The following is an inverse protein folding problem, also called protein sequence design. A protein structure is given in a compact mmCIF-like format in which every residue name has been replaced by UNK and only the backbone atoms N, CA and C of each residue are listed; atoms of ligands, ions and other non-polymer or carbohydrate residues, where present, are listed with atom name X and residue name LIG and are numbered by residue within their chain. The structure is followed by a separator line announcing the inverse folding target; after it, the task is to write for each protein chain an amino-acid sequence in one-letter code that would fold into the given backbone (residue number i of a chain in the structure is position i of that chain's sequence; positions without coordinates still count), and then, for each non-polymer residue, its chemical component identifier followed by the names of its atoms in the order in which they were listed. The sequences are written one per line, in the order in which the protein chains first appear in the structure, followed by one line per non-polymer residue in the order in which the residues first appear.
data_IF_283393946825
#
_entry.id   IF_283393946825
#
_cell.length_a   1.000
_cell.length_b   1.000
_cell.length_c   1.000
_cell.angle_alpha   90.00
_cell.angle_beta   90.00
_cell.angle_gamma   90.00
#
_symmetry.space_group_name_H-M   'P 1'
#
loop_
_entity.id
_entity.type
_entity.pdbx_description
1 polymer ?
#
# COMPACT_ATOMS: atom_id res chain seq x y z
N UNK A 1 37.63 -32.41 16.80
CA UNK A 1 37.43 -31.26 16.07
C UNK A 1 36.24 -31.65 14.99
N UNK A 2 36.16 -32.49 14.06
CA UNK A 2 35.01 -32.78 13.08
C UNK A 2 33.69 -32.88 13.13
N UNK A 3 33.72 -33.55 14.91
CA UNK A 3 32.35 -33.95 15.67
C UNK A 3 31.85 -32.62 16.13
N UNK A 4 33.00 -31.68 16.69
CA UNK A 4 32.20 -30.52 17.31
C UNK A 4 31.94 -30.10 16.44
N UNK A 5 32.28 -28.95 15.12
CA UNK A 5 31.84 -28.45 14.23
C UNK A 5 30.77 -28.93 13.47
N UNK A 6 30.83 -30.08 13.29
CA UNK A 6 29.02 -31.31 12.73
C UNK A 6 27.93 -30.69 14.15
N UNK A 7 27.88 -30.75 15.54
CA UNK A 7 27.04 -30.13 16.58
C UNK A 7 27.06 -29.00 16.39
N UNK A 8 27.93 -28.16 16.69
CA UNK A 8 28.01 -26.34 16.13
C UNK A 8 26.81 -26.15 14.93
N UNK A 9 27.19 -26.52 14.12
CA UNK A 9 26.62 -26.50 12.74
C UNK A 9 24.71 -27.19 12.23
N UNK A 10 24.80 -28.63 13.19
CA UNK A 10 23.31 -28.46 13.78
C UNK A 10 22.47 -27.93 14.75
N UNK A 11 23.45 -27.25 16.21
CA UNK A 11 22.90 -26.24 16.38
C UNK A 11 22.20 -24.80 16.10
N UNK A 12 23.11 -24.25 14.87
CA UNK A 12 23.22 -23.11 13.95
C UNK A 12 21.84 -23.60 12.90
N UNK A 13 21.96 -24.77 12.97
CA UNK A 13 20.92 -25.32 11.78
C UNK A 13 19.55 -24.70 12.44
N UNK A 14 19.33 -25.95 13.72
CA UNK A 14 18.07 -25.89 14.56
C UNK A 14 17.88 -24.29 14.86
N UNK A 15 18.45 -23.51 15.68
CA UNK A 15 18.35 -22.00 15.32
C UNK A 15 17.76 -21.72 14.48
N UNK A 16 18.10 -21.46 13.08
CA UNK A 16 17.84 -21.09 11.83
C UNK A 16 15.91 -21.40 11.94
N UNK A 17 16.14 -22.75 11.99
CA UNK A 17 14.68 -23.42 11.68
C UNK A 17 13.67 -22.84 12.65
N UNK A 18 14.10 -22.68 13.84
CA UNK A 18 13.35 -22.18 14.88
C UNK A 18 12.70 -20.66 14.69
N UNK A 19 14.04 -19.40 13.98
CA UNK A 19 13.84 -18.52 13.69
C UNK A 19 12.78 -18.16 12.90
N UNK A 20 12.98 -19.02 11.67
CA UNK A 20 12.06 -19.12 10.46
C UNK A 20 10.41 -19.72 10.67
N UNK A 21 10.44 -20.64 11.85
CA UNK A 21 9.49 -20.85 12.06
C UNK A 21 8.63 -20.10 13.32
N UNK A 22 9.03 -19.36 14.15
CA UNK A 22 9.01 -17.93 14.62
C UNK A 22 8.40 -16.90 13.96
N UNK A 23 9.23 -16.82 12.57
CA UNK A 23 8.50 -15.16 11.38
C UNK A 23 7.64 -15.73 10.88
N UNK A 24 7.52 -17.58 10.28
CA UNK A 24 6.27 -17.63 9.76
C UNK A 24 4.73 -17.21 10.86
N UNK A 25 4.96 -18.16 11.72
CA UNK A 25 3.87 -18.05 12.84
C UNK A 25 3.81 -16.14 12.99
N UNK A 26 4.62 -15.65 13.56
CA UNK A 26 4.52 -14.15 13.23
C UNK A 26 3.55 -13.13 12.00
N UNK A 27 3.97 -13.96 11.07
CA UNK A 27 3.03 -13.74 9.77
C UNK A 27 1.96 -14.02 9.52
N UNK A 28 1.21 -15.31 10.04
CA UNK A 28 0.14 -15.38 10.22
C UNK A 28 -1.05 -14.81 11.09
N UNK A 29 -0.65 -13.90 11.90
CA UNK A 29 -1.59 -13.12 12.47
C UNK A 29 -1.54 -11.89 11.25
N UNK A 30 -2.75 -11.46 11.17
CA UNK A 30 -2.75 -10.00 9.75
C UNK A 30 -4.40 -9.76 9.69
N UNK A 31 -4.71 -8.88 9.53
CA UNK A 31 -5.97 -8.20 9.34
C UNK A 31 -6.48 -8.79 7.77
N UNK A 32 -7.96 -9.69 8.02
CA UNK A 32 -8.64 -9.71 6.96
C UNK A 32 -9.48 -8.78 6.37
N UNK A 33 -9.70 -8.84 5.45
CA UNK A 33 -10.45 -8.50 4.28
C UNK A 33 -11.80 -8.40 4.54
N UNK A 34 -12.81 -7.66 5.26
CA UNK A 34 -13.60 -7.80 5.46
C UNK A 34 -14.74 -8.16 3.95
N UNK A 35 -16.04 -8.45 3.97
CA UNK A 35 -16.82 -8.58 2.91
C UNK A 35 -17.32 -7.31 1.82
N UNK A 36 -17.27 -6.45 2.06
CA UNK A 36 -16.88 -5.49 0.84
C UNK A 36 -15.80 -5.28 0.37
N UNK A 37 -14.81 -5.56 0.42
CA UNK A 37 -13.40 -5.65 -0.24
C UNK A 37 -13.28 -6.96 -0.97
N UNK A 38 -14.14 -8.14 -0.53
CA UNK A 38 -13.67 -9.46 -0.94
C UNK A 38 -14.80 -9.51 -2.40
N UNK A 39 -16.67 -8.55 -1.75
CA UNK A 39 -17.08 -8.46 -3.26
C UNK A 39 -16.53 -7.42 -4.65
N UNK A 40 -15.74 -6.77 -4.54
CA UNK A 40 -15.05 -5.53 -4.84
C UNK A 40 -13.73 -6.04 -5.65
N UNK A 41 -13.35 -7.00 -4.58
CA UNK A 41 -12.04 -8.37 -5.39
C UNK A 41 -12.82 -8.65 -6.34
N UNK A 42 -14.07 -9.87 -6.02
CA UNK A 42 -14.47 -10.46 -7.31
C UNK A 42 -15.15 -9.93 -8.75
N UNK A 43 -14.53 -8.33 -8.58
CA UNK A 43 -15.29 -7.50 -10.00
C UNK A 43 -13.43 -7.18 -10.19
N UNK A 44 -12.44 -7.75 -9.81
CA UNK A 44 -10.89 -7.41 -10.16
C UNK A 44 -11.00 -7.98 -11.97
N UNK A 45 -10.35 -6.98 -12.93
CA UNK A 45 -10.05 -7.27 -14.10
C UNK A 45 -8.94 -9.03 -14.50
N UNK A 46 -8.11 -8.86 -13.48
CA UNK A 46 -6.77 -9.59 -13.16
C UNK A 46 -6.89 -10.26 -11.91
N UNK A 47 -6.98 -11.49 -11.98
CA UNK A 47 -5.93 -11.67 -10.72
C UNK A 47 -5.13 -13.10 -10.82
N UNK A 48 -4.07 -12.65 -10.09
CA UNK A 48 -2.87 -13.19 -10.23
C UNK A 48 -2.36 -13.79 -9.16
N UNK A 49 -0.87 -14.45 -8.68
CA UNK A 49 -0.17 -14.58 -7.43
C UNK A 49 0.33 -13.49 -7.08
N UNK A 50 0.84 -12.50 -7.87
CA UNK A 50 1.40 -11.40 -6.87
C UNK A 50 0.35 -10.07 -7.27
N UNK A 51 -0.21 -9.72 -8.27
CA UNK A 51 -1.17 -8.42 -8.41
C UNK A 51 -2.99 -8.62 -8.44
N UNK A 52 -3.24 -7.86 -8.29
CA UNK A 52 -4.52 -7.78 -8.46
C UNK A 52 -4.94 -6.27 -8.95
N UNK A 53 -5.25 -6.93 -10.41
CA UNK A 53 -5.56 -5.76 -11.32
C UNK A 53 -7.10 -4.86 -11.59
N UNK A 54 -7.44 -4.20 -11.41
CA UNK A 54 -8.56 -3.31 -11.73
C UNK A 54 -8.88 -2.08 -12.78
N UNK A 55 -9.02 -2.63 -13.90
CA UNK A 55 -8.42 -2.34 -15.39
C UNK A 55 -9.38 -1.07 -15.81
N UNK A 56 -9.55 0.20 -16.22
CA UNK A 56 -10.38 1.03 -17.05
C UNK A 56 -10.12 1.11 -18.00
N UNK A 57 -11.23 1.02 -19.38
CA UNK A 57 -10.56 0.49 -20.74
C UNK A 57 -10.41 2.02 -21.06
N UNK A 58 -9.74 2.12 -22.06
CA UNK A 58 -9.14 2.96 -22.43
C UNK A 58 -7.76 3.50 -21.58
N UNK A 59 -7.68 3.51 -20.67
CA UNK A 59 -6.81 4.43 -19.55
C UNK A 59 -5.44 4.34 -19.78
N UNK A 60 -4.98 4.96 -19.85
CA UNK A 60 -3.28 5.67 -19.56
C UNK A 60 -2.56 6.19 -18.29
N UNK A 61 -3.36 6.08 -17.95
CA UNK A 61 -3.38 6.72 -16.24
C UNK A 61 -3.22 5.70 -15.67
N UNK A 62 -2.20 5.04 -14.50
CA UNK A 62 -2.47 3.81 -13.67
C UNK A 62 -1.45 4.01 -12.42
N UNK A 63 -2.00 3.37 -11.14
CA UNK A 63 -1.70 3.52 -9.87
C UNK A 63 -1.00 2.23 -9.24
N UNK A 64 0.23 2.18 -9.02
CA UNK A 64 0.39 0.65 -8.25
C UNK A 64 0.13 0.97 -6.64
N UNK A 65 -0.27 0.18 -6.05
CA UNK A 65 -1.02 0.11 -5.06
C UNK A 65 0.15 -0.69 -4.14
N UNK A 66 0.39 -0.44 -2.92
CA UNK A 66 1.26 -1.01 -2.02
C UNK A 66 0.45 -1.21 -0.69
N UNK A 67 0.00 -2.33 -0.10
CA UNK A 67 -0.96 -2.55 0.86
C UNK A 67 -0.17 -2.61 2.18
N UNK A 68 -1.10 -2.02 3.36
CA UNK A 68 -0.40 -2.08 4.44
C UNK A 68 0.04 -3.11 4.63
N UNK A 69 1.06 -2.89 6.30
CA UNK A 69 1.79 -4.23 6.48
C UNK A 69 0.73 -5.30 7.72
N UNK A 70 1.11 -6.38 7.63
CA UNK A 70 0.05 -7.83 8.52
C UNK A 70 -1.01 -7.11 7.90
N UNK A 71 -1.87 -6.17 6.51
CA UNK A 71 -3.44 -6.51 5.99
C UNK A 71 -3.04 -7.42 4.88
N UNK A 72 -4.14 -7.76 4.49
CA UNK A 72 -4.41 -8.82 3.67
C UNK A 72 -5.21 -7.44 2.15
N UNK A 73 -4.16 -7.57 1.53
CA UNK A 73 -4.19 -6.96 -0.20
C UNK A 73 -5.22 -6.70 -0.31
N UNK A 74 -6.33 -8.06 -0.56
CA UNK A 74 -7.94 -7.80 -0.93
C UNK A 74 -8.61 -6.60 -0.12
N UNK A 75 -8.37 -6.11 1.15
CA UNK A 75 -8.80 -5.42 1.98
C UNK A 75 -8.97 -3.74 1.43
N UNK A 76 -8.25 -3.68 0.45
CA UNK A 76 -7.97 -2.14 -0.54
C UNK A 76 -8.65 -2.65 -1.85
N UNK A 77 -9.25 -3.48 -1.85
CA UNK A 77 -9.96 -3.50 -3.24
C UNK A 77 -11.21 -2.89 -3.56
N UNK A 78 -11.81 -2.21 -3.02
CA UNK A 78 -13.17 -1.33 -3.24
C UNK A 78 -12.01 -0.13 -3.36
N UNK A 79 -11.19 0.12 -2.64
CA UNK A 79 -10.70 1.57 -2.95
C UNK A 79 -10.07 1.41 -4.41
N UNK A 80 -9.81 0.20 -5.05
CA UNK A 80 -9.00 0.24 -6.56
C UNK A 80 -9.99 -0.04 -7.26
N UNK A 81 -10.95 -0.51 -6.93
CA UNK A 81 -12.29 -0.60 -8.15
C UNK A 81 -13.49 0.76 -8.12
N UNK A 82 -13.17 1.35 -7.35
CA UNK A 82 -14.22 3.01 -7.12
C UNK A 82 -12.81 4.07 -7.94
N UNK A 83 -11.66 3.80 -7.78
CA UNK A 83 -10.27 4.75 -8.56
C UNK A 83 -10.59 3.91 -10.33
N UNK A 84 -10.78 2.70 -10.13
CA UNK A 84 -10.77 2.42 -11.94
C UNK A 84 -12.16 3.00 -12.67
N UNK A 85 -13.23 3.05 -11.55
CA UNK A 85 -14.61 3.66 -12.08
C UNK A 85 -14.49 4.80 -12.38
N UNK A 86 -13.27 5.45 -11.88
CA UNK A 86 -12.83 6.81 -12.15
C UNK A 86 -11.83 7.02 -13.51
N UNK A 87 -11.74 6.17 -14.33
CA UNK A 87 -11.11 6.32 -15.79
C UNK A 87 -9.19 6.23 -15.18
N UNK A 88 -9.05 4.91 -14.37
CA UNK A 88 -7.88 5.00 -13.63
C UNK A 88 -7.40 3.60 -13.29
N UNK A 89 -6.41 2.94 -13.82
CA UNK A 89 -6.07 1.66 -14.19
C UNK A 89 -5.62 0.87 -12.66
N UNK A 90 -6.02 0.68 -11.60
CA UNK A 90 -5.46 -0.02 -10.41
C UNK A 90 -4.60 -1.54 -10.25
N UNK A 91 -3.22 -1.36 -10.30
CA UNK A 91 -2.38 -2.57 -9.78
C UNK A 91 -2.15 -2.55 -7.95
N UNK A 92 -3.33 -3.37 -7.43
CA UNK A 92 -2.81 -3.83 -6.45
C UNK A 92 -2.02 -4.79 -5.64
N UNK A 93 -0.89 -4.30 -5.20
CA UNK A 93 0.09 -5.67 -5.13
C UNK A 93 -0.16 -6.88 -3.69
N UNK A 94 0.12 -7.75 -4.30
CA UNK A 94 0.31 -8.68 -3.20
C UNK A 94 1.92 -8.89 -2.76
N UNK A 95 1.45 -8.79 -1.44
CA UNK A 95 3.29 -8.62 -0.76
C UNK A 95 3.66 -10.00 0.02
N UNK A 96 4.57 -10.73 0.01
CA UNK A 96 4.89 -11.39 0.26
C UNK A 96 4.84 -11.44 2.14
N UNK A 97 4.10 -12.17 2.55
CA UNK A 97 3.71 -12.35 3.86
C UNK A 97 2.77 -10.88 4.86
N UNK A 98 2.21 -10.37 3.59
CA UNK A 98 1.45 -9.26 3.78
C UNK A 98 2.39 -7.86 4.25
N UNK A 99 3.43 -8.08 4.04
CA UNK A 99 5.19 -7.09 4.24
C UNK A 99 5.72 -6.56 3.04
N UNK A 100 5.36 -5.49 2.71
CA UNK A 100 5.92 -4.87 1.48
C UNK A 100 7.46 -4.80 1.30
N UNK A 101 8.25 -4.80 2.84
CA UNK A 101 9.68 -5.09 2.71
C UNK A 101 10.29 -5.97 1.96
N UNK A 102 9.35 -6.90 1.22
CA UNK A 102 9.97 -7.93 0.86
C UNK A 102 9.74 -8.55 -0.21
N UNK A 103 9.25 -6.99 -1.39
CA UNK A 103 8.81 -6.96 -2.26
C UNK A 103 8.73 -5.26 -2.69
N UNK A 104 10.22 -4.73 -2.99
CA UNK A 104 9.90 -3.27 -2.51
C UNK A 104 10.39 -2.93 -3.91
N UNK A 105 10.68 -3.99 -5.25
CA UNK A 105 10.53 -3.38 -6.59
C UNK A 105 9.38 -4.06 -7.55
N UNK A 106 7.93 -4.80 -6.59
CA UNK A 106 7.17 -5.06 -7.28
C UNK A 106 6.52 -4.01 -8.84
N UNK A 107 6.43 -3.15 -8.51
CA UNK A 107 6.40 -1.77 -9.67
C UNK A 107 7.21 -1.82 -10.56
N UNK A 108 8.02 -2.49 -10.65
CA UNK A 108 8.59 -2.68 -12.00
C UNK A 108 8.31 -4.04 -13.11
N UNK A 109 7.85 -5.05 -11.85
CA UNK A 109 7.04 -6.28 -12.72
C UNK A 109 5.42 -5.37 -13.39
N UNK A 110 4.73 -4.75 -12.86
CA UNK A 110 3.82 -4.09 -13.30
C UNK A 110 4.05 -3.21 -14.23
N UNK A 111 4.56 -2.20 -14.18
CA UNK A 111 5.13 -1.44 -15.59
C UNK A 111 5.30 -2.53 -16.49
N UNK A 112 6.07 -3.13 -16.77
CA UNK A 112 6.89 -3.98 -17.29
C UNK A 112 5.71 -4.56 -18.24
N UNK A 113 4.74 -5.18 -17.24
CA UNK A 113 3.36 -5.87 -18.54
C UNK A 113 2.54 -4.86 -18.77
N UNK A 114 2.55 -3.88 -18.81
CA UNK A 114 1.26 -3.23 -18.53
C UNK A 114 1.77 -1.54 -19.92
N UNK A 115 2.44 -1.72 -20.70
CA UNK A 115 3.40 -1.45 -22.07
C UNK A 115 2.18 0.19 -22.25
N UNK A 116 0.81 0.04 -22.14
CA UNK A 116 -0.42 0.74 -22.88
C UNK A 116 -0.22 1.63 -21.58
N UNK A 117 -0.01 1.93 -20.15
CA UNK A 117 -0.18 3.00 -18.87
C UNK A 117 1.42 3.80 -19.80
N UNK A 118 0.77 5.43 -19.89
CA UNK A 118 2.04 6.04 -20.15
C UNK A 118 1.99 6.49 -18.97
N UNK A 119 1.52 7.13 -18.28
CA UNK A 119 1.89 8.35 -17.05
C UNK A 119 1.02 7.27 -15.71
N UNK A 120 2.15 7.15 -14.75
CA UNK A 120 2.36 6.12 -13.50
C UNK A 120 2.50 7.08 -12.15
N UNK A 121 1.64 6.25 -10.98
CA UNK A 121 1.73 6.76 -9.96
C UNK A 121 1.98 5.57 -9.24
N UNK A 122 2.97 5.73 -8.33
CA UNK A 122 2.64 5.35 -7.18
C UNK A 122 2.01 5.66 -5.82
N UNK A 123 0.98 4.54 -5.39
CA UNK A 123 0.74 4.70 -3.66
C UNK A 123 1.04 3.55 -2.62
N UNK A 124 0.40 4.07 -1.56
CA UNK A 124 0.51 3.09 -0.52
C UNK A 124 0.38 3.28 0.79
N UNK A 125 -0.29 2.29 1.28
CA UNK A 125 -0.65 2.65 2.69
C UNK A 125 0.26 2.46 3.73
N UNK A 126 0.02 3.21 5.09
CA UNK A 126 1.40 3.20 6.09
C UNK A 126 2.50 2.42 5.75
N UNK A 127 2.87 1.07 6.28
CA UNK A 127 4.39 0.59 5.53
C UNK A 127 4.47 0.14 4.65
N UNK A 128 3.31 0.00 3.28
CA UNK A 128 3.05 0.06 2.05
C UNK A 128 3.64 1.31 1.56
N UNK A 129 3.07 2.28 1.92
CA UNK A 129 2.85 3.85 1.40
C UNK A 129 4.98 3.95 1.31
N UNK A 130 5.40 3.75 3.20
CA UNK A 130 6.84 3.95 2.89
C UNK A 130 7.29 3.03 2.30
N UNK A 131 7.48 1.71 1.94
CA UNK A 131 8.30 1.22 0.69
C UNK A 131 7.35 1.06 -0.67
N UNK A 132 6.53 1.82 -0.50
CA UNK A 132 6.20 2.38 -1.92
C UNK A 132 7.24 3.81 -2.27
N UNK A 133 7.47 4.94 -1.70
CA UNK A 133 7.94 5.79 -1.54
C UNK A 133 9.40 5.41 -1.57
N UNK A 134 10.16 4.36 -0.95
CA UNK A 134 11.34 3.98 -1.18
C UNK A 134 11.47 3.62 -3.00
N UNK A 135 10.83 3.18 -3.33
CA UNK A 135 10.86 2.51 -4.88
C UNK A 135 10.91 3.72 -5.54
N UNK A 136 9.76 4.62 -5.47
CA UNK A 136 9.45 6.02 -6.42
C UNK A 136 10.40 7.13 -6.02
N UNK A 137 11.32 7.39 -4.82
CA UNK A 137 12.32 8.31 -4.56
C UNK A 137 13.95 7.98 -5.17
N UNK A 138 13.81 6.46 -5.35
CA UNK A 138 14.83 5.81 -6.09
C UNK A 138 14.38 5.69 -7.87
N UNK A 139 13.30 6.43 -7.85
CA UNK A 139 13.32 6.18 -10.01
C UNK A 139 11.82 7.33 -10.23
N UNK A 140 12.92 7.95 -9.67
CA UNK A 140 11.46 9.71 -9.76
C UNK A 140 11.16 9.66 -10.90
N UNK A 141 11.84 9.78 -12.53
CA UNK A 141 11.47 10.29 -13.70
C UNK A 141 10.69 8.75 -14.30
N UNK A 142 10.31 8.14 -13.47
CA UNK A 142 9.64 6.75 -14.09
C UNK A 142 8.23 6.39 -13.35
N UNK A 143 7.64 7.64 -12.79
CA UNK A 143 6.44 7.91 -12.09
C UNK A 143 5.93 9.66 -11.82
N UNK A 144 5.37 9.87 -12.30
CA UNK A 144 4.36 11.20 -12.17
C UNK A 144 4.29 11.71 -10.60
N UNK A 145 4.07 11.14 -9.91
CA UNK A 145 4.06 11.45 -8.30
C UNK A 145 3.77 10.20 -7.61
N UNK A 146 3.41 10.53 -6.38
CA UNK A 146 3.23 9.44 -4.97
C UNK A 146 2.03 9.23 -3.86
N UNK A 147 0.98 9.03 -3.65
CA UNK A 147 -0.18 8.87 -3.11
C UNK A 147 0.32 7.93 -1.97
N UNK A 148 0.53 8.68 -0.52
CA UNK A 148 0.83 8.04 0.45
C UNK A 148 -0.44 7.92 1.35
N UNK A 149 -0.99 6.80 1.45
CA UNK A 149 -2.10 7.35 2.67
C UNK A 149 -1.70 6.61 4.10
N UNK A 150 -2.02 7.88 5.11
CA UNK A 150 -1.76 7.25 6.44
C UNK A 150 -0.09 7.02 6.30
N UNK A 151 1.13 7.69 5.89
CA UNK A 151 2.18 7.45 5.23
C UNK A 151 3.08 8.61 5.32
N UNK A 152 4.01 8.52 4.76
CA UNK A 152 4.78 10.33 4.94
C UNK A 152 6.37 9.94 4.08
N UNK A 153 6.87 10.52 2.98
CA UNK A 153 7.78 10.48 2.49
C UNK A 153 9.28 10.01 3.17
N UNK A 154 10.15 9.44 2.73
CA UNK A 154 11.27 8.93 4.23
C UNK A 154 12.49 10.17 4.12
N UNK A 155 12.68 10.95 2.90
CA UNK A 155 13.69 11.79 2.73
C UNK A 155 12.44 13.06 2.48
N UNK A 156 13.10 14.68 2.40
CA UNK A 156 12.56 15.73 1.37
C UNK A 156 13.01 16.31 0.21
N UNK A 157 13.38 15.22 -0.80
CA UNK A 157 13.30 15.46 -2.11
C UNK A 157 11.85 15.74 -2.72
N UNK A 158 12.07 17.13 -3.42
CA UNK A 158 11.46 18.16 -4.12
C UNK A 158 10.76 17.02 -5.36
N UNK A 159 9.74 15.95 -4.85
CA UNK A 159 9.01 14.94 -6.11
C UNK A 159 7.38 15.38 -5.59
N UNK A 160 6.88 15.33 -6.56
CA UNK A 160 5.41 15.38 -6.64
C UNK A 160 4.42 14.16 -5.66
N UNK A 161 3.71 14.80 -4.57
CA UNK A 161 3.70 13.74 -3.36
C UNK A 161 1.97 14.07 -3.08
N UNK A 162 1.09 13.38 -2.76
CA UNK A 162 -0.28 13.43 -2.22
C UNK A 162 -0.19 12.92 -0.53
N UNK A 163 -0.31 13.12 0.33
CA UNK A 163 -0.67 12.47 2.09
C UNK A 163 -1.70 13.03 2.50
N UNK A 164 -2.08 11.73 2.88
CA UNK A 164 -3.69 11.70 2.98
C UNK A 164 -3.53 11.24 4.68
N UNK A 165 -3.89 11.68 5.95
CA UNK A 165 -4.65 11.34 7.10
C UNK A 165 -5.04 11.51 7.71
N UNK A 166 -5.76 10.49 8.29
CA UNK A 166 -6.76 11.09 9.41
C UNK A 166 -6.81 11.45 10.23
N UNK A 167 -7.92 12.60 10.44
CA UNK A 167 -7.57 13.47 12.00
C UNK A 167 -7.44 12.97 13.54
N UNK A 168 -8.07 11.87 13.03
CA UNK A 168 -8.05 10.46 14.28
C UNK A 168 -7.23 9.41 14.02
N UNK A 169 -6.46 9.75 13.39
CA UNK A 169 -5.19 8.52 13.29
C UNK A 169 -3.86 8.84 14.01
N UNK A 170 -3.91 7.95 15.24
CA UNK A 170 -3.02 7.52 16.22
C UNK A 170 -1.97 6.58 15.87
N UNK A 171 -1.85 6.02 14.84
CA UNK A 171 -0.86 5.40 14.91
C UNK A 171 0.67 5.70 13.93
N UNK A 172 -0.18 6.98 12.54
CA UNK A 172 1.01 7.65 12.07
C UNK A 172 1.08 8.30 13.17
N UNK A 173 2.27 8.70 13.45
CA UNK A 173 3.50 9.88 14.73
C UNK A 173 3.07 11.23 13.80
N UNK A 174 2.58 11.86 13.73
CA UNK A 174 2.59 13.31 13.50
C UNK A 174 3.41 14.08 13.42
N UNK A 175 5.05 14.00 14.29
CA UNK A 175 6.13 14.62 14.04
C UNK A 175 6.85 14.07 12.46
N UNK A 176 6.29 13.19 12.26
CA UNK A 176 6.73 12.36 10.85
C UNK A 176 6.69 13.52 9.96
N UNK A 177 5.41 13.75 9.74
CA UNK A 177 4.60 15.11 8.87
C UNK A 177 4.90 16.52 9.08
N UNK A 178 6.34 16.77 9.80
CA UNK A 178 6.31 18.23 9.97
C UNK A 178 7.50 18.57 9.08
N UNK A 179 7.15 19.49 8.02
CA UNK A 179 7.49 20.43 6.99
C UNK A 179 7.11 19.48 5.46
N UNK A 180 6.10 18.69 5.50
CA UNK A 180 5.28 18.18 4.09
C UNK A 180 4.02 18.39 4.50
N UNK A 181 3.59 18.92 3.41
CA UNK A 181 1.96 19.51 3.21
C UNK A 181 1.19 18.34 3.17
N UNK A 182 0.23 18.24 3.65
CA UNK A 182 -0.78 17.32 3.51
C UNK A 182 -2.32 17.44 3.89
N UNK A 183 -3.39 16.80 3.50
CA UNK A 183 -4.84 16.51 3.76
C UNK A 183 -5.12 16.09 4.81
N UNK A 184 -5.61 16.43 5.70
CA UNK A 184 -6.24 15.84 6.82
C UNK A 184 -8.13 15.87 6.49
N UNK A 185 -8.19 14.35 6.53
CA UNK A 185 -9.29 13.62 6.05
C UNK A 185 -10.24 14.06 7.67
N UNK A 186 -11.38 14.89 7.91
CA UNK A 186 -11.67 15.23 9.07
C UNK A 186 -12.73 14.49 9.67
N UNK A 187 -12.36 13.58 10.93
CA UNK A 187 -13.21 12.34 11.59
C UNK A 187 -12.57 10.74 10.77
N UNK A 188 -11.48 10.96 9.99
CA UNK A 188 -11.03 9.90 9.65
C UNK A 188 -9.94 9.43 10.30
N UNK A 189 -9.58 7.65 10.55
CA UNK A 189 -8.44 7.21 11.29
C UNK A 189 -7.54 6.52 10.09
N UNK A 190 -6.79 6.05 10.86
CA UNK A 190 -5.46 5.36 10.15
C UNK A 190 -6.34 3.91 8.89
N UNK A 191 -7.37 3.18 9.56
CA UNK A 191 -8.01 1.76 8.99
C UNK A 191 -8.45 2.19 8.19
N UNK A 192 -9.51 2.70 8.24
CA UNK A 192 -10.72 3.39 7.26
C UNK A 192 -10.01 3.53 5.52
N UNK A 193 -8.70 3.89 5.48
CA UNK A 193 -7.93 3.68 3.84
C UNK A 193 -8.28 2.07 3.68
N UNK A 194 -8.31 0.94 4.21
CA UNK A 194 -8.93 -0.02 3.44
C UNK A 194 -10.20 -0.77 4.77
N UNK A 195 -10.67 -1.86 3.95
CA UNK A 195 -11.69 -2.46 4.38
C UNK A 195 -11.09 -3.72 5.13
N UNK A 196 -10.63 -3.84 6.68
CA UNK A 196 -10.12 -4.26 7.08
C UNK A 196 -10.54 -4.54 8.81
N UNK A 197 -11.39 -3.53 9.15
CA UNK A 197 -12.00 -3.03 10.54
C UNK A 197 -10.61 -2.85 11.00
N UNK A 198 -11.32 -2.86 12.58
CA UNK A 198 -10.25 -2.04 13.27
C UNK A 198 -8.72 -2.41 13.46
N UNK A 199 -8.02 -1.54 13.55
CA UNK A 199 -6.83 -1.20 14.19
C UNK A 199 -6.06 -1.63 15.48
N UNK A 200 -5.28 -2.00 16.31
CA UNK A 200 -5.13 -2.03 17.51
C UNK A 200 -3.98 -0.56 17.57
N UNK A 201 -4.53 0.22 18.15
CA UNK A 201 -3.74 1.41 18.22
C UNK A 201 -4.09 2.56 17.65
N UNK A 202 -4.95 2.61 16.72
CA UNK A 202 -5.84 3.29 15.81
C UNK A 202 -6.53 3.84 16.66
N UNK A 203 -6.93 5.70 16.20
CA UNK A 203 -8.47 5.94 17.15
C UNK A 203 -9.69 5.80 16.51
N UNK A 204 -10.41 5.90 16.58
CA UNK A 204 -12.26 5.80 16.31
C UNK A 204 -12.60 6.79 15.07
N UNK A 205 -12.89 6.44 14.17
CA UNK A 205 -13.74 7.29 13.37
C UNK A 205 -14.86 8.09 13.91
N UNK A 206 -15.06 9.11 13.66
CA UNK A 206 -16.27 9.52 13.41
C UNK A 206 -16.79 10.06 12.40
N UNK A 207 -16.63 9.52 10.93
CA UNK A 207 -16.65 9.08 9.66
C UNK A 207 -16.87 7.97 9.01
N UNK A 208 -18.00 7.41 8.66
CA UNK A 208 -17.94 6.07 7.94
C UNK A 208 -16.50 5.57 7.12
N UNK A 209 -16.50 4.24 7.17
CA UNK A 209 -15.70 3.68 5.68
C UNK A 209 -16.14 4.54 4.77
N UNK A 210 -17.39 4.87 3.99
CA UNK A 210 -17.86 5.30 2.88
C UNK A 210 -17.29 6.58 2.93
N UNK A 211 -17.78 7.37 3.40
CA UNK A 211 -17.26 8.78 3.53
C UNK A 211 -15.44 8.53 3.33
N UNK A 212 -14.75 8.57 4.49
CA UNK A 212 -13.47 8.00 4.50
C UNK A 212 -12.83 8.38 2.89
N UNK A 213 -13.27 7.00 2.30
CA UNK A 213 -12.94 6.60 1.34
C UNK A 213 -13.22 7.61 -0.21
N UNK A 214 -14.82 8.15 -0.14
CA UNK A 214 -15.37 9.17 -1.24
C UNK A 214 -14.14 10.43 -1.13
N UNK A 215 -13.46 10.85 -0.08
CA UNK A 215 -12.74 12.08 0.34
C UNK A 215 -11.34 11.43 -0.22
N UNK A 216 -10.82 10.46 0.07
CA UNK A 216 -9.50 9.85 -0.39
C UNK A 216 -9.45 9.60 -1.90
N UNK A 217 -10.83 9.19 -2.59
CA UNK A 217 -10.45 9.22 -3.99
C UNK A 217 -11.02 10.55 -4.77
N UNK A 218 -11.44 11.79 -4.15
CA UNK A 218 -11.64 12.86 -4.72
C UNK A 218 -10.36 13.43 -4.57
N UNK A 219 -9.71 13.08 -3.39
CA UNK A 219 -8.22 13.83 -3.27
C UNK A 219 -7.14 13.24 -4.11
N UNK A 220 -7.08 12.01 -4.35
CA UNK A 220 -6.42 11.14 -5.44
C UNK A 220 -6.62 11.46 -7.03
N UNK A 221 -7.77 11.69 -7.26
CA UNK A 221 -8.22 11.77 -8.26
C UNK A 221 -7.92 13.67 -9.29
N UNK A 222 -8.15 14.70 -7.87
CA UNK A 222 -7.02 15.86 -8.02
C UNK A 222 -6.04 16.16 -8.10
N UNK A 223 -5.26 15.21 -7.23
CA UNK A 223 -3.83 15.46 -7.63
C UNK A 223 -3.25 14.83 -8.63
N UNK A 224 -3.91 13.61 -9.41
CA UNK A 224 -3.52 13.20 -10.33
C UNK A 224 -3.71 14.43 -11.40
N UNK A 225 -4.66 14.79 -11.64
CA UNK A 225 -5.26 15.58 -12.84
C UNK A 225 -4.20 17.31 -12.87
N UNK A 226 -4.22 17.95 -11.50
CA UNK A 226 -3.29 18.87 -11.30
C UNK A 226 -1.68 18.40 -11.62
N UNK A 227 -1.24 17.27 -11.35
CA UNK A 227 0.48 16.52 -11.71
C UNK A 227 0.16 16.57 -13.15
N UNK A 228 -0.58 16.18 -14.11
CA UNK A 228 -0.77 15.67 -15.69
C UNK A 228 -0.87 17.24 -16.16
N UNK A 229 -1.49 18.42 -15.45
CA UNK A 229 -1.88 19.28 -16.56
C UNK A 229 -1.08 20.75 -15.46
N UNK A 230 0.07 20.54 -15.26
CA UNK A 230 0.63 21.97 -14.47
C UNK A 230 0.53 23.31 -14.62
#
# INVERSE_FOLDING_TARGET
MKKILKRIGLGFLALIVLLGAGFYVYTLDYSKAQDVALAAYAQSTQQSSSIHAFLSEGATVGIIFYPGGKVEDKAYSKLCLELSEQGISVFLVKMPFNLAVFDIDAANRVRKANPQITSWFMAGHSLGGAMAYSHYSSHPEEYEGIILLAAYPLDHKDLPYLILKGSNDTVLDASKLEGFDYVSIQGGNHAQFGNYGLQKGDGTATITPYEQRAFTIEAIRSFILNTLNP
#
